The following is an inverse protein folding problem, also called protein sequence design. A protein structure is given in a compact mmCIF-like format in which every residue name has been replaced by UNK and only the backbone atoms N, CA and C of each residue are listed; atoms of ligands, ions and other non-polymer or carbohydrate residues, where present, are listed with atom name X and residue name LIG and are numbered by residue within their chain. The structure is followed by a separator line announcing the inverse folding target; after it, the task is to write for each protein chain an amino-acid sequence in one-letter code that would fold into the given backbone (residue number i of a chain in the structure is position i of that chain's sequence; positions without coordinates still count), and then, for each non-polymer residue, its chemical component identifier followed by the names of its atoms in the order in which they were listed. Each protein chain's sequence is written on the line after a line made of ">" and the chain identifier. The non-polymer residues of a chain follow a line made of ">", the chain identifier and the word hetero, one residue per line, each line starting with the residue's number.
data_IF_701666834794
#
_entry.id   IF_701666834794
#
_cell.length_a   1.000
_cell.length_b   1.000
_cell.length_c   1.000
_cell.angle_alpha   90.00
_cell.angle_beta   90.00
_cell.angle_gamma   90.00
#
_symmetry.space_group_name_H-M   'P 1'
#
loop_
_entity.id
_entity.type
_entity.pdbx_description
1 polymer ?
#
# COMPACT_ATOMS: atom_id res chain seq x y z
N UNK A 1 -34.23 10.30 8.17
CA UNK A 1 -34.19 10.47 9.37
C UNK A 1 -32.72 11.53 9.61
N UNK A 2 -32.65 12.40 10.15
CA UNK A 2 -31.87 13.61 9.97
C UNK A 2 -30.44 13.24 10.78
N UNK A 3 -29.92 13.20 10.36
CA UNK A 3 -28.23 13.03 10.79
C UNK A 3 -27.40 14.13 11.79
N UNK A 4 -27.42 14.50 12.64
CA UNK A 4 -27.48 15.31 13.65
C UNK A 4 -25.77 14.87 13.86
N UNK A 5 -24.80 15.82 13.34
CA UNK A 5 -23.33 16.16 14.00
C UNK A 5 -22.96 16.09 15.06
N UNK A 6 -21.56 15.52 15.82
CA UNK A 6 -21.15 15.98 17.03
C UNK A 6 -21.23 17.01 17.49
N UNK A 7 -21.44 17.97 16.76
CA UNK A 7 -21.52 18.81 17.57
C UNK A 7 -22.31 19.78 17.42
N UNK A 8 -23.51 19.59 17.21
CA UNK A 8 -25.13 19.88 17.27
C UNK A 8 -25.43 19.13 18.54
N UNK A 9 -25.17 18.05 18.79
CA UNK A 9 -25.17 16.91 20.17
C UNK A 9 -24.63 17.58 21.06
N UNK A 10 -23.34 18.52 21.26
CA UNK A 10 -22.83 19.01 21.93
C UNK A 10 -23.18 20.48 21.82
N UNK A 11 -24.01 20.91 21.07
CA UNK A 11 -24.62 22.16 21.23
C UNK A 11 -25.85 22.29 21.91
N UNK A 12 -26.15 21.15 21.66
CA UNK A 12 -27.92 21.11 22.18
C UNK A 12 -27.63 20.43 24.12
N UNK A 13 -26.91 19.97 23.84
CA UNK A 13 -26.95 19.43 25.44
C UNK A 13 -25.96 20.61 26.58
N UNK A 14 -25.23 21.47 25.62
CA UNK A 14 -25.09 22.73 26.16
C UNK A 14 -26.05 23.80 26.35
N UNK A 15 -27.20 23.98 25.61
CA UNK A 15 -28.66 24.21 25.54
C UNK A 15 -29.23 23.89 27.07
N UNK A 16 -29.35 22.92 27.18
CA UNK A 16 -30.43 22.19 28.15
C UNK A 16 -29.40 22.32 29.59
N UNK A 17 -28.00 22.76 30.06
CA UNK A 17 -27.52 22.49 30.95
C UNK A 17 -26.62 21.87 31.19
N UNK A 18 -25.49 22.00 31.28
CA UNK A 18 -24.49 20.39 32.60
C UNK A 18 -24.73 20.75 33.66
N UNK A 19 -24.68 19.93 34.34
CA UNK A 19 -24.66 19.86 35.90
C UNK A 19 -26.22 20.27 36.18
N UNK A 20 -25.65 20.90 37.87
CA UNK A 20 -27.30 21.06 38.32
C UNK A 20 -28.34 22.32 38.05
N UNK A 21 -27.83 22.86 36.95
CA UNK A 21 -28.51 23.67 36.30
C UNK A 21 -29.47 23.38 35.19
N UNK A 22 -30.12 22.35 35.38
CA UNK A 22 -31.25 21.50 34.09
C UNK A 22 -32.11 22.63 33.87
N UNK A 23 -32.02 23.24 32.78
CA UNK A 23 -33.89 23.81 32.04
C UNK A 23 -34.70 22.72 31.83
N UNK A 24 -35.51 23.22 32.70
CA UNK A 24 -36.66 22.19 32.29
C UNK A 24 -36.92 21.87 30.67
N UNK A 25 -36.97 20.80 29.86
CA UNK A 25 -37.27 20.60 28.97
C UNK A 25 -38.37 21.33 27.52
N UNK A 26 -39.25 21.79 28.49
CA UNK A 26 -40.52 22.15 28.02
C UNK A 26 -40.05 23.88 27.03
N UNK A 27 -38.86 24.29 28.06
CA UNK A 27 -38.40 25.69 27.69
C UNK A 27 -37.41 25.47 26.48
N UNK A 28 -36.41 24.91 26.63
CA UNK A 28 -35.34 24.38 25.20
C UNK A 28 -35.45 23.84 24.87
N UNK A 29 -36.47 22.92 24.43
CA UNK A 29 -36.88 23.12 22.91
C UNK A 29 -37.60 23.57 21.78
N UNK A 30 -38.26 25.25 22.34
CA UNK A 30 -38.73 25.95 21.49
C UNK A 30 -37.27 27.24 20.33
N UNK A 31 -36.26 26.84 20.92
CA UNK A 31 -35.07 27.55 19.81
C UNK A 31 -34.70 26.34 19.01
N UNK A 32 -34.61 25.00 19.30
CA UNK A 32 -33.99 23.83 18.89
C UNK A 32 -35.00 23.65 17.68
N UNK A 33 -36.03 23.34 17.85
CA UNK A 33 -37.48 23.02 16.80
C UNK A 33 -37.49 24.06 15.47
N UNK A 34 -36.89 25.15 15.76
CA UNK A 34 -37.39 25.99 15.14
C UNK A 34 -35.91 26.29 14.07
N UNK A 35 -34.69 25.57 14.76
CA UNK A 35 -33.64 25.64 13.67
C UNK A 35 -33.46 24.34 12.82
N UNK A 36 -33.56 23.17 14.07
CA UNK A 36 -34.07 21.82 13.31
C UNK A 36 -34.99 21.05 13.76
N UNK A 37 -36.29 20.94 12.41
CA UNK A 37 -37.41 20.28 12.58
C UNK A 37 -36.88 18.67 12.77
N UNK A 38 -37.98 17.84 13.77
CA UNK A 38 -37.87 16.63 14.10
C UNK A 38 -37.00 16.40 14.93
N UNK A 39 -36.61 17.22 15.93
CA UNK A 39 -35.02 16.65 17.10
C UNK A 39 -35.64 16.22 18.28
N UNK A 40 -36.88 16.39 18.91
CA UNK A 40 -37.39 16.31 19.78
C UNK A 40 -37.47 15.14 20.81
N UNK A 41 -37.81 13.45 19.42
CA UNK A 41 -37.49 12.08 19.81
C UNK A 41 -35.37 12.47 20.24
N UNK A 42 -34.80 12.93 19.85
CA UNK A 42 -33.62 12.63 19.39
C UNK A 42 -32.81 13.54 20.72
N UNK A 43 -33.13 14.22 20.80
CA UNK A 43 -32.43 14.89 22.24
C UNK A 43 -32.98 13.70 23.52
N UNK A 44 -33.84 13.38 24.14
CA UNK A 44 -34.08 12.74 25.58
C UNK A 44 -32.96 11.29 24.84
N UNK A 45 -32.66 10.41 23.96
CA UNK A 45 -31.88 10.18 23.86
C UNK A 45 -30.44 10.58 23.90
N UNK A 46 -30.15 11.42 23.83
CA UNK A 46 -28.59 11.93 23.40
C UNK A 46 -28.18 12.24 25.49
N UNK A 47 -29.59 12.84 25.95
CA UNK A 47 -29.08 13.42 27.53
C UNK A 47 -29.11 11.77 28.33
N UNK A 48 -29.40 10.87 27.32
CA UNK A 48 -29.70 9.44 28.35
C UNK A 48 -28.23 9.28 28.44
N UNK A 49 -28.10 8.87 26.43
CA UNK A 49 -27.03 8.46 26.18
C UNK A 49 -25.25 9.48 27.10
N UNK A 50 -25.60 10.36 26.94
CA UNK A 50 -24.12 11.42 27.68
C UNK A 50 -24.49 11.06 29.47
N UNK A 51 -25.23 11.38 29.94
CA UNK A 51 -25.70 10.91 31.50
C UNK A 51 -24.98 9.33 31.71
N UNK A 52 -25.44 8.43 30.54
CA UNK A 52 -24.60 7.19 30.96
C UNK A 52 -23.12 6.80 30.52
N UNK A 53 -22.41 7.12 29.68
CA UNK A 53 -21.82 7.01 29.20
C UNK A 53 -20.50 8.29 29.29
N UNK A 54 -21.06 9.46 29.33
CA UNK A 54 -20.36 10.85 29.83
C UNK A 54 -19.98 11.01 28.27
N UNK A 55 -20.16 10.89 26.70
CA UNK A 55 -20.34 11.04 25.96
C UNK A 55 -21.43 11.19 24.93
N UNK A 56 -21.51 11.38 24.00
CA UNK A 56 -22.48 11.52 22.75
C UNK A 56 -22.03 10.58 21.43
N UNK A 57 -20.73 10.32 21.43
CA UNK A 57 -20.06 9.53 20.27
C UNK A 57 -21.07 8.71 19.73
N UNK A 58 -21.28 8.64 18.75
CA UNK A 58 -21.68 7.30 18.58
C UNK A 58 -20.88 5.97 18.24
N UNK A 59 -21.16 5.09 19.02
CA UNK A 59 -20.02 3.84 18.59
C UNK A 59 -20.27 3.22 17.52
N UNK A 60 -18.90 3.23 16.92
CA UNK A 60 -19.04 2.65 15.51
C UNK A 60 -19.16 0.66 15.82
N UNK A 61 -20.47 0.97 15.62
CA UNK A 61 -20.94 -0.88 15.74
C UNK A 61 -19.90 -1.33 14.94
N UNK A 62 -19.44 -2.58 15.05
CA UNK A 62 -18.34 -3.41 14.07
C UNK A 62 -19.38 -3.96 13.09
N UNK A 63 -18.87 -3.86 11.49
CA UNK A 63 -19.51 -4.13 11.14
C UNK A 63 -19.62 -5.91 11.01
N UNK A 64 -21.16 -6.50 10.63
CA UNK A 64 -21.36 -7.13 11.21
C UNK A 64 -20.65 -8.85 10.62
N UNK A 65 -20.17 -8.38 9.78
CA UNK A 65 -19.00 -9.23 8.73
C UNK A 65 -17.24 -9.46 8.97
N UNK A 66 -17.13 -8.55 10.40
CA UNK A 66 -15.68 -8.52 10.95
C UNK A 66 -15.04 -10.01 11.46
N UNK A 67 -13.88 -10.16 10.87
CA UNK A 67 -13.40 -11.51 11.73
C UNK A 67 -12.90 -10.97 12.82
N UNK A 68 -13.00 -12.18 13.93
CA UNK A 68 -12.16 -12.29 14.94
C UNK A 68 -10.55 -12.17 14.80
N UNK A 69 -9.79 -11.46 15.54
CA UNK A 69 -8.50 -11.60 15.46
C UNK A 69 -7.51 -12.98 15.31
N UNK A 70 -7.99 -14.11 15.87
CA UNK A 70 -7.70 -15.27 16.19
C UNK A 70 -8.35 -15.86 14.67
N UNK A 71 -9.10 -15.64 14.03
CA UNK A 71 -9.77 -16.16 12.97
C UNK A 71 -8.96 -15.56 11.75
N UNK A 72 -7.94 -14.59 11.91
CA UNK A 72 -7.60 -13.83 10.93
C UNK A 72 -5.82 -14.47 10.83
N UNK A 73 -5.55 -15.02 12.14
CA UNK A 73 -4.35 -15.25 12.54
C UNK A 73 -4.32 -17.03 11.88
N UNK A 74 -5.71 -17.53 12.15
CA UNK A 74 -5.93 -19.23 11.22
C UNK A 74 -6.02 -19.13 9.59
N UNK A 75 -6.33 -17.55 9.14
CA UNK A 75 -6.29 -17.81 7.86
C UNK A 75 -4.60 -17.10 7.25
N UNK A 76 -4.19 -16.76 8.23
CA UNK A 76 -2.52 -16.23 7.48
C UNK A 76 -1.86 -17.32 8.04
N UNK A 77 -2.35 -18.51 8.65
CA UNK A 77 -0.98 -19.62 9.06
C UNK A 77 -1.26 -20.20 8.30
N UNK A 78 -2.60 -20.92 7.52
CA UNK A 78 -3.36 -21.66 6.73
C UNK A 78 -2.82 -21.47 5.41
N UNK A 79 -2.18 -20.40 5.11
CA UNK A 79 -1.85 -19.62 3.98
C UNK A 79 -0.37 -19.85 3.74
N UNK A 80 0.73 -19.41 4.85
CA UNK A 80 1.93 -19.43 5.43
C UNK A 80 2.03 -21.25 4.98
N UNK A 81 1.31 -21.90 5.32
CA UNK A 81 1.65 -23.56 5.03
C UNK A 81 1.56 -23.98 3.39
N UNK A 82 0.63 -23.46 3.25
CA UNK A 82 0.34 -23.82 1.66
C UNK A 82 -0.28 -22.59 1.01
N UNK A 83 0.69 -21.87 0.15
CA UNK A 83 0.55 -20.49 -0.32
C UNK A 83 -0.31 -21.43 -1.74
N UNK A 84 -0.57 -22.20 -1.91
CA UNK A 84 -1.65 -22.82 -3.49
C UNK A 84 -2.96 -22.84 -3.24
N UNK A 85 -3.09 -23.07 -1.69
CA UNK A 85 -4.72 -22.74 -1.31
C UNK A 85 -5.46 -21.91 -1.50
N UNK A 86 -6.60 -22.27 -2.62
CA UNK A 86 -7.31 -21.41 -2.75
C UNK A 86 -8.38 -20.37 -1.28
N UNK A 87 -8.32 -18.79 -1.62
CA UNK A 87 -9.47 -18.39 -0.41
C UNK A 87 -10.75 -19.23 -0.39
N UNK A 88 -11.20 -19.72 -1.10
CA UNK A 88 -12.62 -20.90 -1.09
C UNK A 88 -12.27 -21.51 -0.21
N UNK A 89 -11.35 -22.55 -0.47
CA UNK A 89 -10.36 -23.62 0.39
C UNK A 89 -10.49 -23.13 1.91
N UNK A 90 -9.58 -22.21 2.15
CA UNK A 90 -9.41 -21.64 3.22
C UNK A 90 -10.71 -21.14 3.92
N UNK A 91 -11.36 -20.25 3.21
CA UNK A 91 -13.01 -19.77 3.67
C UNK A 91 -13.47 -21.62 4.04
N UNK A 92 -13.52 -22.27 3.50
CA UNK A 92 -14.69 -23.76 3.70
C UNK A 92 -13.83 -24.26 5.08
N UNK A 93 -12.70 -24.26 5.16
CA UNK A 93 -12.25 -24.99 6.50
C UNK A 93 -12.15 -24.39 7.55
N UNK A 94 -12.63 -22.89 7.66
CA UNK A 94 -12.21 -21.93 8.64
C UNK A 94 -13.98 -21.48 9.01
N UNK A 95 -15.08 -22.07 8.30
CA UNK A 95 -16.12 -21.46 8.55
C UNK A 95 -16.42 -20.52 8.31
N UNK A 96 -15.40 -19.56 7.21
CA UNK A 96 -15.79 -18.07 7.26
C UNK A 96 -16.33 -17.54 5.72
N UNK A 97 -16.94 -16.50 6.10
CA UNK A 97 -17.20 -15.97 4.58
C UNK A 97 -16.37 -16.26 3.48
N UNK A 98 -16.14 -16.58 2.30
CA UNK A 98 -15.25 -16.08 1.49
C UNK A 98 -15.05 -14.90 1.29
N UNK A 99 -15.95 -13.61 1.10
CA UNK A 99 -15.47 -12.52 0.97
C UNK A 99 -15.33 -11.88 2.18
N UNK A 100 -14.86 -12.01 2.96
CA UNK A 100 -14.37 -11.54 4.19
C UNK A 100 -12.77 -11.91 4.31
N UNK A 101 -12.48 -12.71 3.92
CA UNK A 101 -10.91 -13.42 3.70
C UNK A 101 -10.09 -12.37 2.82
N UNK A 102 -10.90 -12.18 1.94
CA UNK A 102 -9.93 -11.26 0.89
C UNK A 102 -10.38 -9.68 1.08
N UNK A 103 -11.42 -9.26 1.98
CA UNK A 103 -11.49 -7.24 2.56
C UNK A 103 -10.84 -7.14 3.63
N UNK A 104 -10.47 -8.56 4.53
CA UNK A 104 -10.20 -7.88 6.02
C UNK A 104 -8.49 -8.13 5.61
N UNK A 105 -7.91 -9.22 5.15
CA UNK A 105 -6.50 -9.38 5.05
C UNK A 105 -6.06 -8.38 4.13
N UNK A 106 -6.40 -7.60 3.54
CA UNK A 106 -5.70 -6.84 2.27
C UNK A 106 -5.49 -7.58 0.84
N UNK A 107 -5.98 -9.13 0.80
CA UNK A 107 -5.14 -10.11 -0.12
C UNK A 107 -6.41 -9.45 -1.81
N UNK A 108 -4.81 -9.66 -2.29
CA UNK A 108 -5.17 -9.58 -3.64
C UNK A 108 -5.07 -10.70 -4.44
N UNK A 109 -6.38 -11.13 -5.04
CA UNK A 109 -5.99 -12.54 -5.83
C UNK A 109 -5.29 -12.05 -7.35
N UNK A 110 -3.90 -12.17 -6.81
CA UNK A 110 -2.58 -12.26 -8.04
C UNK A 110 -2.69 -13.60 -8.45
N UNK A 111 -2.34 -14.05 -9.86
CA UNK A 111 -2.31 -14.39 -10.58
C UNK A 111 -1.20 -14.96 -11.58
N UNK A 112 -0.18 -15.37 -10.87
CA UNK A 112 1.13 -15.52 -11.40
C UNK A 112 1.16 -16.34 -12.38
N UNK A 113 1.59 -15.53 -13.60
CA UNK A 113 1.46 -16.16 -14.94
C UNK A 113 2.79 -16.48 -15.16
N UNK A 114 3.42 -18.04 -15.01
CA UNK A 114 4.38 -18.29 -14.97
C UNK A 114 4.96 -17.70 -16.63
N UNK A 115 5.33 -16.79 -17.25
CA UNK A 115 5.73 -16.75 -18.78
C UNK A 115 7.23 -17.29 -19.21
N UNK A 116 7.56 -17.99 -18.67
CA UNK A 116 8.68 -18.83 -19.21
C UNK A 116 9.11 -19.97 -18.21
N UNK A 117 8.97 -20.96 -19.34
CA UNK A 117 9.73 -22.39 -18.61
C UNK A 117 11.29 -22.22 -18.69
N UNK A 118 11.62 -21.75 -17.06
CA UNK A 118 13.15 -21.87 -17.25
C UNK A 118 13.96 -23.16 -16.91
N UNK A 119 14.98 -23.32 -17.55
CA UNK A 119 15.83 -24.58 -17.53
C UNK A 119 16.46 -24.25 -16.42
N UNK A 120 16.88 -25.45 -15.70
CA UNK A 120 17.49 -25.31 -14.46
C UNK A 120 18.95 -24.37 -14.47
N UNK A 121 20.27 -24.32 -15.31
CA UNK A 121 20.48 -23.50 -15.68
C UNK A 121 20.59 -21.94 -15.89
N UNK A 122 18.85 -21.60 -16.35
CA UNK A 122 19.12 -20.24 -16.86
C UNK A 122 18.40 -19.63 -15.56
N UNK A 123 18.74 -19.57 -13.96
CA UNK A 123 18.61 -19.38 -13.14
C UNK A 123 20.48 -18.65 -12.63
N UNK A 124 20.88 -19.73 -12.93
CA UNK A 124 22.57 -19.44 -13.06
C UNK A 124 22.55 -17.76 -13.79
N UNK A 125 22.25 -18.22 -14.94
CA UNK A 125 23.04 -17.43 -16.21
C UNK A 125 22.17 -15.94 -16.05
N UNK A 126 20.87 -15.94 -15.39
CA UNK A 126 20.27 -14.83 -15.34
C UNK A 126 21.36 -14.30 -14.02
N UNK A 127 21.60 -14.25 -13.15
CA UNK A 127 22.12 -14.23 -12.20
C UNK A 127 23.56 -13.63 -12.33
N UNK A 128 24.47 -14.15 -13.19
CA UNK A 128 25.53 -13.89 -14.00
C UNK A 128 25.48 -12.84 -14.99
N UNK A 129 24.46 -12.59 -15.42
CA UNK A 129 24.06 -11.55 -16.57
C UNK A 129 23.97 -10.16 -15.57
N UNK A 130 23.24 -10.63 -14.64
CA UNK A 130 22.77 -9.20 -13.08
C UNK A 130 24.46 -8.78 -12.87
N UNK A 131 25.20 -9.62 -12.21
CA UNK A 131 26.14 -9.40 -11.67
C UNK A 131 27.43 -8.70 -12.59
N UNK A 132 27.38 -9.39 -14.08
CA UNK A 132 28.15 -8.86 -15.09
C UNK A 132 27.56 -7.37 -15.56
N UNK A 133 26.24 -7.09 -15.29
CA UNK A 133 25.70 -5.76 -16.00
C UNK A 133 26.08 -4.75 -14.62
N UNK A 134 25.73 -4.88 -13.60
CA UNK A 134 26.46 -4.09 -12.50
C UNK A 134 27.80 -3.47 -12.44
N UNK A 135 28.74 -4.66 -12.21
CA UNK A 135 29.94 -4.46 -12.59
C UNK A 135 30.34 -3.75 -13.85
N UNK A 136 29.80 -3.94 -14.76
CA UNK A 136 29.84 -2.92 -16.42
C UNK A 136 29.55 -1.62 -16.06
N UNK A 137 28.62 -1.63 -15.55
CA UNK A 137 27.89 -0.18 -15.10
C UNK A 137 28.80 0.38 -13.90
N UNK A 138 28.94 -0.09 -13.36
CA UNK A 138 30.40 0.57 -12.27
C UNK A 138 31.22 0.93 -12.62
N UNK A 139 31.62 -0.07 -13.65
CA UNK A 139 33.33 0.38 -14.73
C UNK A 139 33.23 1.87 -15.23
N UNK A 140 31.81 1.57 -16.29
CA UNK A 140 31.53 2.58 -17.39
C UNK A 140 31.05 3.89 -16.32
N UNK A 141 30.51 3.92 -15.40
CA UNK A 141 30.21 5.53 -14.10
C UNK A 141 31.63 6.01 -13.78
N UNK A 142 32.57 5.17 -13.29
CA UNK A 142 33.64 5.57 -13.09
C UNK A 142 34.85 6.04 -14.02
N UNK A 143 34.52 5.37 -15.27
CA UNK A 143 35.74 6.12 -16.22
C UNK A 143 34.97 7.33 -16.69
N UNK A 144 33.22 7.64 -16.80
CA UNK A 144 32.82 8.74 -17.03
C UNK A 144 33.25 9.83 -15.92
N UNK A 145 33.30 9.71 -14.62
CA UNK A 145 33.47 10.30 -13.39
C UNK A 145 34.73 10.94 -13.86
N UNK A 146 35.80 9.82 -13.84
CA UNK A 146 37.43 10.17 -13.87
C UNK A 146 37.58 11.23 -15.71
N UNK A 147 36.63 10.70 -16.32
CA UNK A 147 37.03 11.57 -17.56
C UNK A 147 36.54 13.04 -17.80
N UNK A 148 35.41 13.37 -17.06
CA UNK A 148 34.86 14.13 -16.62
C UNK A 148 34.81 15.39 -15.32
N UNK A 149 36.36 15.56 -15.48
CA UNK A 149 37.31 16.49 -14.25
C UNK A 149 37.31 18.31 -14.52
N UNK A 150 35.78 18.29 -15.84
CA UNK A 150 36.06 19.92 -15.90
C UNK A 150 34.58 19.80 -16.15
N UNK A 151 34.12 21.11 -14.96
CA UNK A 151 33.25 21.87 -14.87
C UNK A 151 31.58 21.45 -15.33
N UNK A 152 30.80 20.99 -14.14
CA UNK A 152 29.80 21.50 -13.02
C UNK A 152 28.88 20.20 -12.26
N UNK A 153 28.68 21.31 -11.35
CA UNK A 153 28.15 21.33 -10.20
C UNK A 153 26.74 19.75 -10.22
N UNK A 154 26.86 19.24 -8.76
CA UNK A 154 25.76 18.64 -7.85
C UNK A 154 24.95 17.56 -8.76
N UNK A 155 24.73 16.68 -7.76
CA UNK A 155 24.01 15.44 -7.75
C UNK A 155 22.32 15.25 -7.86
N UNK A 156 22.08 15.85 -8.58
CA UNK A 156 20.48 15.37 -8.44
C UNK A 156 20.92 14.22 -9.70
N UNK A 157 19.88 12.83 -9.23
CA UNK A 157 19.97 12.05 -9.88
C UNK A 157 19.05 11.44 -10.97
N UNK A 158 19.41 11.72 -12.13
CA UNK A 158 18.48 12.06 -13.37
C UNK A 158 17.73 10.80 -13.16
N UNK A 159 16.62 10.85 -13.17
CA UNK A 159 15.46 9.78 -13.81
C UNK A 159 15.48 9.71 -15.10
N UNK A 160 15.79 8.83 -15.81
CA UNK A 160 15.81 8.43 -17.45
C UNK A 160 17.36 9.04 -18.14
N UNK A 161 18.07 8.19 -18.34
CA UNK A 161 19.50 8.66 -19.16
C UNK A 161 18.18 8.28 -20.83
N UNK A 162 18.30 9.14 -21.01
CA UNK A 162 18.06 9.31 -22.96
C UNK A 162 19.05 8.80 -23.30
N UNK A 163 19.17 7.62 -24.32
CA UNK A 163 20.48 6.83 -24.91
C UNK A 163 20.60 7.88 -26.71
N UNK A 164 19.83 8.82 -26.67
CA UNK A 164 19.27 9.04 -27.97
C UNK A 164 20.49 10.57 -28.56
N UNK A 165 21.03 10.75 -27.21
CA UNK A 165 22.35 11.79 -27.69
C UNK A 165 23.64 11.48 -27.51
N UNK A 166 23.94 10.18 -27.60
CA UNK A 166 25.22 9.53 -27.38
C UNK A 166 25.73 9.47 -29.03
N UNK A 167 26.29 10.49 -29.80
CA UNK A 167 26.84 10.59 -31.08
C UNK A 167 28.23 9.87 -31.08
N UNK A 168 28.45 9.04 -29.72
CA UNK A 168 29.72 7.91 -30.69
C UNK A 168 28.84 6.91 -30.41
N UNK A 169 29.11 5.67 -31.21
CA UNK A 169 28.77 4.35 -31.29
C UNK A 169 29.00 3.77 -30.14
N UNK A 170 28.31 2.72 -29.66
CA UNK A 170 28.13 2.06 -28.49
C UNK A 170 29.88 1.09 -28.57
N UNK A 171 30.32 0.45 -27.69
CA UNK A 171 30.84 -0.75 -27.72
C UNK A 171 30.58 -1.88 -28.46
N UNK A 172 30.87 -2.79 -29.21
CA UNK A 172 30.15 -4.06 -28.97
C UNK A 172 30.72 -5.19 -28.39
N UNK A 173 30.15 -5.00 -27.89
CA UNK A 173 30.29 -6.61 -26.86
C UNK A 173 30.45 -7.62 -27.56
N UNK A 174 32.09 -8.42 -27.80
CA UNK A 174 31.62 -10.10 -28.33
C UNK A 174 32.01 -10.77 -26.90
N UNK A 175 30.89 -12.05 -26.75
CA UNK A 175 31.52 -12.86 -25.82
C UNK A 175 32.15 -13.86 -26.43
N UNK A 176 33.42 -14.69 -26.42
CA UNK A 176 33.63 -15.64 -26.88
C UNK A 176 34.04 -16.35 -25.67
N UNK A 177 33.62 -17.90 -26.42
CA UNK A 177 33.92 -19.29 -25.21
C UNK A 177 35.52 -19.83 -25.45
N UNK A 178 35.78 -19.91 -24.37
CA UNK A 178 37.64 -20.64 -24.29
C UNK A 178 37.13 -21.75 -23.90
N UNK A 179 38.30 -22.34 -24.02
CA UNK A 179 38.13 -24.03 -24.44
C UNK A 179 38.26 -24.58 -22.96
N UNK A 180 38.06 -23.59 -21.58
CA UNK A 180 38.07 -24.40 -20.19
C UNK A 180 36.50 -23.67 -19.77
N UNK A 181 35.32 -23.55 -20.31
CA UNK A 181 34.09 -23.03 -19.86
C UNK A 181 34.07 -21.63 -19.61
N UNK A 182 35.71 -20.96 -19.37
CA UNK A 182 35.97 -19.68 -19.14
C UNK A 182 35.41 -18.53 -20.43
N UNK A 183 34.58 -17.71 -20.42
CA UNK A 183 33.99 -16.29 -20.99
C UNK A 183 35.04 -15.71 -20.70
N UNK A 184 35.45 -15.11 -22.19
CA UNK A 184 36.08 -13.91 -22.06
C UNK A 184 34.97 -12.73 -22.88
N UNK A 185 35.16 -11.62 -21.63
CA UNK A 185 34.28 -10.41 -22.32
C UNK A 185 35.02 -9.40 -23.34
N UNK A 186 35.02 -9.18 -24.35
CA UNK A 186 36.41 -7.99 -25.07
C UNK A 186 35.29 -7.37 -25.04
N UNK A 187 34.91 -6.03 -24.60
CA UNK A 187 34.72 -4.76 -25.86
C UNK A 187 34.95 -4.02 -26.63
N UNK A 188 34.63 -4.12 -27.96
CA UNK A 188 35.82 -3.60 -29.02
C UNK A 188 35.22 -2.38 -29.33
N UNK A 189 35.45 -1.12 -29.24
CA UNK A 189 35.20 0.34 -29.82
C UNK A 189 35.18 -0.19 -31.18
N UNK A 190 34.43 0.51 -31.86
CA UNK A 190 34.66 0.82 -33.51
C UNK A 190 36.00 1.65 -33.60
N UNK A 191 36.63 1.27 -34.69
CA UNK A 191 37.60 2.34 -35.22
C UNK A 191 37.00 3.53 -36.07
N UNK A 192 37.28 4.74 -35.40
CA UNK A 192 37.20 5.87 -36.14
C UNK A 192 37.57 5.69 -37.58
N UNK A 193 36.82 5.53 -38.63
CA UNK A 193 36.59 5.73 -39.62
C UNK A 193 36.93 7.34 -40.38
N UNK A 194 38.29 8.01 -40.37
CA UNK A 194 38.58 9.09 -40.59
C UNK A 194 38.00 9.37 -42.05
#
# INVERSE_FOLDING_TARGET
>A
MVYLTEMHKITILQMIGYGDRTRTEGRSCSPISRKISGVAADISRYQKQFRERGHVRQLKKNPPNKLSDDQKLDVMLMLEENPHTSSRQTASALNISHSSILSENQMHPYKLVPTNELAEDNFDRRIIFCVLYDHAYAYVLRHISANCSHEYATPAYPRTFSLRNMTSPLPNLQIQRGPSETYRLELRWPNKTS
#
